data_IF_370053020285
#
_entry.id   IF_370053020285
#
_cell.length_a   1.000
_cell.length_b   1.000
_cell.length_c   1.000
_cell.angle_alpha   90.00
_cell.angle_beta   90.00
_cell.angle_gamma   90.00
#
_symmetry.space_group_name_H-M   'P 1'
#
loop_
_entity.id
_entity.type
_entity.pdbx_description
1 polymer ?
#
# COMPACT_ATOMS: atom_id res chain seq x y z
N UNK A 1 11.21 -6.54 1.38
CA UNK A 1 10.76 -6.19 2.37
C UNK A 1 10.32 -6.46 3.75
N UNK A 2 10.11 -7.53 3.80
CA UNK A 2 9.42 -8.37 5.15
C UNK A 2 11.01 -8.65 5.63
N UNK A 3 12.19 -9.19 5.29
CA UNK A 3 13.25 -9.36 5.30
C UNK A 3 13.34 -8.40 6.51
N UNK A 4 13.68 -7.07 6.04
CA UNK A 4 14.00 -5.94 6.33
C UNK A 4 13.27 -5.44 7.71
N UNK A 5 12.21 -5.62 7.50
CA UNK A 5 11.21 -5.16 8.26
C UNK A 5 11.08 -5.87 9.32
N UNK A 6 11.43 -7.06 9.33
CA UNK A 6 11.73 -7.78 10.83
C UNK A 6 12.88 -7.44 11.34
N UNK A 7 14.48 -7.52 10.49
CA UNK A 7 15.66 -7.11 10.88
C UNK A 7 15.32 -5.52 11.66
N UNK A 8 14.41 -4.65 11.05
CA UNK A 8 14.45 -3.75 11.77
C UNK A 8 13.87 -3.23 13.32
N UNK A 9 12.85 -4.02 13.30
CA UNK A 9 11.68 -3.95 14.38
C UNK A 9 12.09 -5.07 15.62
N UNK A 10 13.13 -6.16 15.14
CA UNK A 10 13.40 -6.80 15.86
C UNK A 10 14.78 -7.23 15.78
N UNK A 11 15.54 -7.03 15.29
CA UNK A 11 17.15 -6.97 15.82
C UNK A 11 17.42 -8.51 15.03
N UNK A 12 16.66 -8.57 14.56
CA UNK A 12 17.03 -10.17 14.24
C UNK A 12 18.18 -10.14 12.84
N UNK A 13 18.94 -11.41 13.10
CA UNK A 13 19.88 -11.63 12.20
C UNK A 13 19.14 -11.85 10.48
N UNK A 14 20.16 -11.39 9.59
CA UNK A 14 19.14 -11.32 8.25
C UNK A 14 18.95 -13.19 7.67
N UNK A 15 19.99 -13.95 8.48
CA UNK A 15 19.96 -14.99 8.41
C UNK A 15 18.64 -15.66 8.98
N UNK A 16 18.16 -15.70 9.89
CA UNK A 16 17.25 -15.79 10.43
C UNK A 16 16.10 -15.40 9.89
N UNK A 17 15.96 -14.12 10.23
CA UNK A 17 14.99 -13.26 9.38
C UNK A 17 14.78 -14.20 7.98
N UNK A 18 15.48 -14.58 6.96
CA UNK A 18 15.19 -14.87 5.55
C UNK A 18 14.38 -16.56 5.66
N UNK A 19 15.11 -17.32 6.52
CA UNK A 19 14.10 -18.56 6.94
C UNK A 19 13.42 -18.33 7.50
N UNK A 20 12.98 -17.55 8.55
CA UNK A 20 11.17 -17.55 8.65
C UNK A 20 10.81 -17.20 7.62
N UNK A 21 11.09 -16.54 6.85
CA UNK A 21 10.22 -15.61 5.87
C UNK A 21 9.87 -16.71 5.15
N UNK A 22 10.95 -17.89 4.68
CA UNK A 22 11.04 -18.26 3.71
C UNK A 22 10.62 -19.75 3.93
N UNK A 23 10.25 -19.95 5.57
CA UNK A 23 9.53 -21.61 5.76
C UNK A 23 7.78 -20.79 6.03
N UNK A 24 7.47 -19.75 6.35
CA UNK A 24 6.02 -19.18 6.23
C UNK A 24 5.58 -19.08 5.26
N UNK A 25 6.24 -18.61 4.20
CA UNK A 25 5.79 -18.64 2.45
C UNK A 25 5.47 -19.66 1.83
N UNK A 26 6.19 -20.80 2.43
CA UNK A 26 6.41 -21.83 1.95
C UNK A 26 4.97 -22.57 2.51
N UNK A 27 4.81 -23.15 3.82
CA UNK A 27 3.76 -23.23 4.46
C UNK A 27 2.17 -22.59 4.01
N UNK A 28 2.35 -21.02 4.17
CA UNK A 28 1.12 -20.20 3.60
C UNK A 28 1.06 -20.50 2.09
N UNK A 29 2.08 -21.15 1.25
CA UNK A 29 1.70 -21.14 -0.38
C UNK A 29 0.80 -22.54 -0.22
N UNK A 30 0.69 -23.61 0.58
CA UNK A 30 0.68 -25.12 0.28
C UNK A 30 -0.85 -24.72 0.16
N UNK A 31 -2.12 -24.39 1.25
CA UNK A 31 -3.67 -24.06 0.74
C UNK A 31 -4.10 -23.93 -0.66
N UNK A 32 -3.20 -22.75 -1.23
CA UNK A 32 -3.84 -22.36 -2.71
C UNK A 32 -3.39 -22.88 -3.84
N UNK A 33 -2.06 -23.68 -3.62
CA UNK A 33 -1.46 -24.72 -4.63
C UNK A 33 -2.53 -26.13 -5.14
N UNK A 34 -3.45 -26.52 -3.51
CA UNK A 34 -4.01 -27.25 -4.04
C UNK A 34 -5.96 -27.32 -4.46
N UNK A 35 -6.33 -26.05 -4.17
CA UNK A 35 -7.16 -25.96 -4.71
C UNK A 35 -7.34 -24.23 -5.47
N UNK A 36 -8.11 -24.23 -6.17
CA UNK A 36 -8.36 -23.33 -7.48
C UNK A 36 -8.67 -21.90 -6.99
N UNK A 37 -10.18 -22.66 -5.91
CA UNK A 37 -11.05 -22.14 -5.49
C UNK A 37 -10.62 -21.31 -4.30
N UNK A 38 -9.27 -21.51 -3.43
CA UNK A 38 -8.68 -21.12 -2.88
C UNK A 38 -8.21 -19.74 -2.95
N UNK A 39 -7.28 -20.53 -4.69
CA UNK A 39 -5.82 -19.52 -5.09
C UNK A 39 -6.64 -18.19 -5.37
N UNK A 40 -8.16 -18.72 -6.07
CA UNK A 40 -8.66 -16.92 -6.46
C UNK A 40 -9.22 -15.77 -5.84
N UNK A 41 -9.86 -16.73 -5.18
CA UNK A 41 -10.21 -15.41 -3.41
C UNK A 41 -8.98 -14.95 -3.07
N UNK A 42 -8.15 -15.78 -2.74
CA UNK A 42 -6.64 -15.36 -2.06
C UNK A 42 -5.82 -14.26 -2.85
N UNK A 43 -5.45 -14.65 -4.11
CA UNK A 43 -5.11 -13.60 -5.21
C UNK A 43 -5.79 -12.22 -5.46
N UNK A 44 -7.14 -12.39 -5.66
CA UNK A 44 -8.07 -11.12 -5.53
C UNK A 44 -8.01 -10.59 -4.47
N UNK A 45 -8.15 -11.24 -3.20
CA UNK A 45 -7.97 -10.51 -1.66
C UNK A 45 -6.29 -9.84 -1.73
N UNK A 46 -5.34 -10.34 -2.10
CA UNK A 46 -3.92 -9.98 -1.66
C UNK A 46 -3.34 -8.87 -2.76
N UNK A 47 -3.65 -9.50 -3.95
CA UNK A 47 -3.21 -9.42 -5.24
C UNK A 47 -3.46 -7.75 -5.60
N UNK A 48 -4.97 -7.66 -5.64
CA UNK A 48 -5.90 -6.24 -5.76
C UNK A 48 -6.44 -5.89 -5.03
N UNK A 49 -6.77 -6.45 -4.14
CA UNK A 49 -7.72 -5.83 -2.78
C UNK A 49 -6.36 -5.12 -1.86
N UNK A 50 -5.20 -6.04 -1.31
CA UNK A 50 -4.46 -5.84 -0.61
C UNK A 50 -3.25 -4.33 -1.16
N UNK A 51 -3.63 -4.37 -2.20
CA UNK A 51 -2.74 -3.64 -2.82
C UNK A 51 -3.01 -1.99 -3.04
N UNK A 52 -4.81 -2.21 -3.65
CA UNK A 52 -5.49 -1.10 -3.47
C UNK A 52 -5.33 -0.21 -2.24
N UNK A 53 -5.81 -1.10 -1.29
CA UNK A 53 -6.06 -1.10 0.33
C UNK A 53 -4.51 -0.12 0.57
N UNK A 54 -3.53 -0.80 0.56
CA UNK A 54 -2.53 -0.16 0.47
C UNK A 54 -1.71 1.03 -0.03
N UNK A 55 -2.16 1.39 -1.03
CA UNK A 55 -2.32 2.67 -2.02
C UNK A 55 -2.79 3.60 -1.29
N UNK A 56 -3.94 3.20 -0.98
CA UNK A 56 -4.97 4.35 0.07
C UNK A 56 -4.56 4.95 0.83
N UNK A 57 -4.45 3.64 1.49
CA UNK A 57 -3.21 3.61 3.43
C UNK A 57 -2.03 4.59 2.88
N UNK A 58 -0.61 4.73 2.32
CA UNK A 58 -0.17 5.29 2.27
C UNK A 58 -0.18 6.71 1.23
N UNK A 59 -0.97 7.20 0.36
CA UNK A 59 -1.91 7.93 0.02
C UNK A 59 -2.25 8.98 1.24
N UNK A 60 -3.52 8.56 1.87
CA UNK A 60 -4.06 9.56 3.06
C UNK A 60 -2.76 9.85 3.75
N UNK A 61 -2.14 8.84 4.11
CA UNK A 61 -1.06 8.98 5.14
C UNK A 61 0.02 9.79 4.37
N UNK A 62 0.19 9.65 3.26
CA UNK A 62 1.38 11.29 2.77
C UNK A 62 0.15 12.45 2.87
N UNK A 63 -0.53 12.32 2.83
CA UNK A 63 -1.36 13.82 2.20
C UNK A 63 -2.09 14.55 3.17
N UNK A 64 -2.31 13.45 3.99
CA UNK A 64 -3.40 14.30 5.34
C UNK A 64 -2.70 13.97 6.54
N UNK A 65 -2.53 12.45 6.92
CA UNK A 65 -1.59 12.40 8.39
C UNK A 65 0.05 13.25 8.16
N UNK A 66 0.22 13.21 7.44
CA UNK A 66 2.07 13.69 7.33
C UNK A 66 2.03 15.17 7.64
N UNK A 67 2.83 15.51 8.30
CA UNK A 67 2.78 17.24 8.67
C UNK A 67 3.64 17.66 7.30
N UNK A 68 2.89 18.84 6.95
CA UNK A 68 4.27 19.67 5.70
C UNK A 68 5.10 20.09 5.93
N UNK A 69 5.42 20.32 7.11
CA UNK A 69 7.37 20.38 7.14
C UNK A 69 7.98 19.38 7.20
N UNK A 70 7.70 18.52 7.36
CA UNK A 70 7.91 16.92 7.34
C UNK A 70 8.04 16.28 5.76
N UNK A 71 7.27 16.75 5.21
CA UNK A 71 7.16 16.57 3.66
C UNK A 71 8.47 17.48 2.53
N UNK A 72 7.87 18.49 3.56
CA UNK A 72 9.15 20.07 2.76
C UNK A 72 11.02 19.57 3.18
N UNK A 73 10.70 19.07 4.24
CA UNK A 73 12.18 18.59 4.64
C UNK A 73 12.54 17.27 3.85
N UNK A 74 11.66 16.54 3.48
CA UNK A 74 12.23 15.15 2.98
C UNK A 74 12.28 15.60 1.39
N UNK A 75 11.46 16.33 0.66
CA UNK A 75 11.36 16.74 -0.74
C UNK A 75 12.33 17.64 -1.27
N UNK A 76 12.47 18.90 -0.39
CA UNK A 76 12.93 20.46 -0.88
C UNK A 76 14.00 20.78 -0.44
N UNK A 77 14.82 19.95 0.66
CA UNK A 77 15.90 20.55 1.32
C UNK A 77 15.74 21.66 1.87
N UNK A 78 17.25 22.15 2.38
CA UNK A 78 17.07 23.69 3.03
C UNK A 78 16.63 25.06 2.05
N UNK A 79 16.44 24.77 1.00
CA UNK A 79 15.90 26.15 0.17
C UNK A 79 14.69 25.65 -0.58
N UNK A 80 13.53 25.42 -0.01
CA UNK A 80 12.56 25.45 -1.15
C UNK A 80 11.79 26.59 -2.22
N UNK A 81 11.73 25.67 -3.16
CA UNK A 81 11.29 26.87 -4.56
C UNK A 81 9.89 27.09 -4.59
N UNK A 82 9.23 27.67 -5.07
CA UNK A 82 8.17 27.90 -5.31
C UNK A 82 6.86 26.41 -6.13
N UNK A 83 8.03 25.81 -6.87
CA UNK A 83 7.72 24.53 -7.51
C UNK A 83 7.22 23.46 -6.37
N UNK A 84 8.18 23.51 -6.02
CA UNK A 84 8.29 22.44 -4.36
C UNK A 84 6.80 23.23 -3.32
N UNK A 85 6.18 24.33 -3.20
CA UNK A 85 5.75 24.68 -2.68
C UNK A 85 4.33 24.06 -3.52
N UNK A 86 4.20 23.97 -4.66
CA UNK A 86 3.26 23.53 -5.55
C UNK A 86 2.72 22.45 -5.74
N UNK A 87 4.45 21.93 -6.07
CA UNK A 87 4.09 20.22 -5.76
C UNK A 87 3.47 19.63 -4.35
N UNK A 88 3.76 20.50 -3.16
CA UNK A 88 3.57 19.82 -2.21
C UNK A 88 1.65 19.93 -1.97
N UNK A 89 1.42 21.34 -2.33
CA UNK A 89 -0.20 21.58 -2.59
C UNK A 89 -0.79 20.23 -3.40
N UNK A 90 -0.23 20.06 -4.49
CA UNK A 90 -0.64 19.05 -5.21
C UNK A 90 -0.48 17.70 -4.79
N UNK A 91 0.25 17.07 -4.14
CA UNK A 91 0.43 16.30 -2.79
C UNK A 91 -0.39 15.83 -2.37
N UNK A 92 -0.59 16.99 -1.17
CA UNK A 92 -1.49 17.23 -0.40
C UNK A 92 -3.04 17.00 -0.99
N UNK A 93 -3.83 17.28 -1.89
CA UNK A 93 -5.03 18.07 -2.34
C UNK A 93 -5.01 17.18 -3.29
N UNK A 94 -4.45 17.37 -4.62
CA UNK A 94 -4.66 16.30 -5.75
C UNK A 94 -4.83 15.24 -5.87
N UNK A 95 -3.74 14.70 -5.14
CA UNK A 95 -2.64 12.79 -5.45
C UNK A 95 -4.07 12.14 -4.35
N UNK A 96 -4.86 12.54 -2.76
CA UNK A 96 -5.60 11.96 -2.14
C UNK A 96 -6.78 12.05 -2.60
N UNK A 97 -7.46 12.91 -2.87
CA UNK A 97 -8.44 13.27 -3.74
C UNK A 97 -8.61 12.39 -5.15
N UNK A 98 -7.68 11.98 -5.83
CA UNK A 98 -8.11 11.62 -7.23
C UNK A 98 -7.51 9.89 -7.17
N UNK A 99 -7.22 9.36 -6.16
CA UNK A 99 -6.97 7.98 -5.78
C UNK A 99 -7.87 7.54 -4.68
N UNK A 100 -8.38 8.63 -4.01
CA UNK A 100 -9.43 8.27 -3.20
C UNK A 100 -11.42 7.84 -3.77
N UNK A 101 -11.22 8.98 -5.03
CA UNK A 101 -12.46 9.00 -5.57
C UNK A 101 -11.71 7.49 -6.84
N UNK A 102 -10.88 7.11 -7.14
CA UNK A 102 -10.39 5.71 -7.73
C UNK A 102 -11.10 4.59 -6.95
N UNK A 103 -10.76 4.74 -5.39
CA UNK A 103 -11.01 3.68 -4.65
C UNK A 103 -12.14 3.41 -4.42
N UNK A 104 -13.28 5.11 -4.21
CA UNK A 104 -14.57 4.57 -4.21
C UNK A 104 -14.91 4.58 -5.26
N UNK A 105 -14.29 4.68 -6.57
CA UNK A 105 -15.06 3.85 -7.71
C UNK A 105 -15.25 2.90 -7.59
N UNK A 106 -14.01 2.32 -7.27
CA UNK A 106 -13.56 0.62 -7.26
C UNK A 106 -14.75 0.14 -6.54
N UNK A 107 -14.41 0.52 -5.17
CA UNK A 107 -15.32 -0.08 -4.16
C UNK A 107 -17.10 -0.51 -4.59
N UNK A 108 -17.72 1.06 -5.04
CA UNK A 108 -19.10 1.26 -5.98
C UNK A 108 -19.10 -0.20 -6.87
N UNK A 109 -18.30 -0.44 -7.73
CA UNK A 109 -18.18 -0.97 -8.78
C UNK A 109 -17.91 -2.33 -8.89
N UNK A 110 -16.61 -2.79 -8.00
CA UNK A 110 -16.28 -4.12 -7.50
C UNK A 110 -16.67 -5.19 -6.19
N UNK A 111 -16.60 -4.26 -5.78
CA UNK A 111 -17.39 -5.00 -4.32
C UNK A 111 -18.87 -4.66 -4.14
N UNK A 112 -19.61 -3.61 -3.87
CA UNK A 112 -20.95 -3.62 -3.96
C UNK A 112 -21.74 -3.64 -4.80
N UNK A 113 -21.20 -4.40 -6.35
CA UNK A 113 -22.31 -4.84 -7.05
C UNK A 113 -23.39 -3.94 -7.87
N UNK A 114 -23.30 -2.29 -7.54
CA UNK A 114 -24.01 -1.49 -8.14
C UNK A 114 -24.13 -1.49 -9.52
N UNK A 115 -23.34 -2.14 -10.28
CA UNK A 115 -23.00 -1.66 -11.85
C UNK A 115 -22.97 -3.22 -12.74
N UNK A 116 -23.03 -4.66 -11.91
CA UNK A 116 -23.96 -5.97 -12.38
C UNK A 116 -25.28 -5.58 -13.11
N UNK A 117 -25.75 -5.20 -12.89
CA UNK A 117 -27.32 -4.15 -13.47
C UNK A 117 -27.60 -4.42 -14.97
N UNK A 118 -26.82 -4.14 -15.66
CA UNK A 118 -26.41 -4.33 -17.33
C UNK A 118 -25.99 -5.72 -18.50
#
# INVERSE_FOLDING_TARGET
MIVAGFTDTFGWSRRRATWTVYGVSMLLAMPPMINLEIFVPWDLTFGSGGQTFGALVAVVTVGWVMRRATLLEQIAGEAPSRTDRALIHWLRWVVPTAVMAAALWWLLTDVLGAAQGV
#
